data_IF_548077467418
#
_entry.id   IF_548077467418
#
_cell.length_a   1.000
_cell.length_b   1.000
_cell.length_c   1.000
_cell.angle_alpha   90.00
_cell.angle_beta   90.00
_cell.angle_gamma   90.00
#
_symmetry.space_group_name_H-M   'P 1'
#
loop_
_entity.id
_entity.type
_entity.pdbx_description
1 polymer ?
#
# COMPACT_ATOMS: atom_id res chain seq x y z
N UNK A 1 -6.32 -63.97 -75.91
CA UNK A 1 -6.86 -62.89 -75.39
C UNK A 1 -8.07 -62.73 -74.39
N UNK A 2 -8.16 -63.92 -73.61
CA UNK A 2 -8.28 -63.83 -71.89
C UNK A 2 -8.13 -63.77 -70.79
N UNK A 3 -6.44 -63.49 -70.92
CA UNK A 3 -5.86 -63.26 -69.58
C UNK A 3 -5.85 -61.76 -69.32
N UNK A 4 -5.83 -60.78 -70.22
CA UNK A 4 -5.89 -59.23 -69.48
C UNK A 4 -7.06 -59.00 -68.46
N UNK A 5 -8.16 -59.48 -68.48
CA UNK A 5 -9.36 -59.34 -68.05
C UNK A 5 -9.51 -59.25 -66.34
N UNK A 6 -8.29 -60.18 -66.03
CA UNK A 6 -8.17 -60.38 -64.12
C UNK A 6 -7.27 -60.23 -63.68
N UNK A 7 -6.05 -59.52 -64.07
CA UNK A 7 -5.40 -58.23 -63.68
C UNK A 7 -5.76 -57.33 -63.18
N UNK A 8 -5.68 -56.17 -64.06
CA UNK A 8 -6.86 -55.14 -63.22
C UNK A 8 -7.79 -55.00 -62.39
N UNK A 9 -8.70 -56.05 -62.57
CA UNK A 9 -9.84 -56.44 -61.75
C UNK A 9 -9.17 -56.88 -60.17
N UNK A 10 -7.96 -57.88 -60.41
CA UNK A 10 -7.33 -58.27 -58.73
C UNK A 10 -6.32 -57.17 -58.55
N UNK A 11 -5.95 -56.10 -59.06
CA UNK A 11 -4.98 -55.42 -58.75
C UNK A 11 -5.75 -54.11 -57.79
N UNK A 12 -7.09 -53.44 -59.11
CA UNK A 12 -8.04 -52.86 -57.84
C UNK A 12 -8.77 -53.33 -56.79
N UNK A 13 -9.39 -54.75 -56.57
CA UNK A 13 -9.66 -55.14 -55.55
C UNK A 13 -8.25 -55.35 -54.65
N UNK A 14 -7.51 -55.10 -54.84
CA UNK A 14 -6.12 -55.35 -53.67
C UNK A 14 -5.77 -54.27 -53.40
N UNK A 15 -5.86 -53.17 -54.14
CA UNK A 15 -5.86 -51.19 -53.89
C UNK A 15 -7.02 -50.92 -52.94
N UNK A 16 -8.22 -51.89 -53.22
CA UNK A 16 -9.34 -51.24 -52.30
C UNK A 16 -9.12 -51.53 -50.41
N UNK A 17 -8.52 -53.08 -50.59
CA UNK A 17 -8.32 -54.14 -49.58
C UNK A 17 -6.87 -53.08 -48.81
N UNK A 18 -6.13 -52.84 -49.03
CA UNK A 18 -5.41 -51.85 -48.58
C UNK A 18 -5.90 -50.58 -47.76
N UNK A 19 -6.66 -49.70 -48.38
CA UNK A 19 -7.59 -48.62 -48.44
C UNK A 19 -8.72 -49.06 -46.78
N UNK A 20 -9.31 -50.28 -47.24
CA UNK A 20 -10.39 -51.08 -45.94
C UNK A 20 -9.43 -50.96 -44.72
N UNK A 21 -8.25 -52.19 -45.00
CA UNK A 21 -7.28 -51.98 -43.63
C UNK A 21 -7.14 -50.72 -43.23
N UNK A 22 -6.04 -49.95 -43.92
CA UNK A 22 -6.19 -48.56 -43.32
C UNK A 22 -7.07 -47.85 -42.17
N UNK A 23 -8.03 -48.15 -42.78
CA UNK A 23 -9.13 -47.33 -42.14
C UNK A 23 -9.81 -48.00 -41.05
N UNK A 24 -9.67 -49.60 -41.10
CA UNK A 24 -9.68 -50.43 -40.18
C UNK A 24 -8.73 -49.92 -38.55
N UNK A 25 -8.08 -50.30 -39.13
CA UNK A 25 -6.59 -49.73 -38.24
C UNK A 25 -6.94 -48.42 -37.51
N UNK A 26 -7.10 -47.84 -38.41
CA UNK A 26 -6.79 -46.13 -37.89
C UNK A 26 -7.85 -45.69 -36.88
N UNK A 27 -9.64 -46.54 -37.28
CA UNK A 27 -10.70 -46.69 -36.41
C UNK A 27 -10.32 -47.64 -34.74
N UNK A 28 -9.53 -48.44 -35.13
CA UNK A 28 -9.15 -49.13 -33.86
C UNK A 28 -7.68 -48.11 -32.97
N UNK A 29 -7.27 -47.77 -33.74
CA UNK A 29 -6.02 -46.57 -33.39
C UNK A 29 -7.10 -45.36 -32.10
N UNK A 30 -7.90 -44.87 -32.74
CA UNK A 30 -8.45 -44.16 -32.01
C UNK A 30 -10.10 -44.68 -30.93
N UNK A 31 -10.27 -45.80 -31.56
CA UNK A 31 -11.04 -46.17 -30.17
C UNK A 31 -10.26 -46.43 -29.39
N UNK A 32 -9.27 -47.00 -29.01
CA UNK A 32 -8.04 -47.07 -28.28
C UNK A 32 -7.49 -45.56 -27.53
N UNK A 33 -7.92 -45.09 -27.78
CA UNK A 33 -7.78 -43.24 -27.41
C UNK A 33 -9.00 -42.87 -26.60
N UNK A 34 -9.81 -43.88 -26.67
CA UNK A 34 -11.08 -42.93 -26.75
C UNK A 34 -11.22 -42.15 -27.42
N UNK A 35 -11.31 -42.00 -28.77
CA UNK A 35 -11.49 -40.46 -29.68
C UNK A 35 -12.81 -41.00 -30.03
N UNK A 36 -13.80 -41.70 -29.54
CA UNK A 36 -14.60 -42.61 -30.12
C UNK A 36 -15.58 -42.01 -31.09
N UNK A 37 -15.65 -40.33 -31.72
CA UNK A 37 -15.97 -39.97 -32.80
C UNK A 37 -15.11 -40.09 -34.20
N UNK A 38 -14.00 -39.72 -33.87
CA UNK A 38 -12.37 -40.12 -35.03
C UNK A 38 -12.54 -41.60 -35.39
N UNK A 39 -13.26 -42.58 -33.92
CA UNK A 39 -13.27 -44.10 -34.60
C UNK A 39 -14.29 -44.89 -35.22
N UNK A 40 -15.62 -43.46 -34.87
CA UNK A 40 -17.08 -43.85 -35.96
C UNK A 40 -16.11 -43.38 -37.07
N UNK A 41 -16.00 -42.07 -37.67
CA UNK A 41 -15.57 -41.24 -38.52
C UNK A 41 -14.84 -42.55 -39.89
N UNK A 42 -13.95 -43.18 -38.85
CA UNK A 42 -12.70 -44.19 -39.58
C UNK A 42 -13.71 -45.34 -39.82
N UNK A 43 -14.22 -45.73 -39.07
CA UNK A 43 -14.82 -47.12 -39.95
C UNK A 43 -15.94 -47.37 -40.30
N UNK A 44 -16.99 -45.73 -40.46
CA UNK A 44 -18.00 -45.44 -41.94
C UNK A 44 -17.40 -45.11 -43.26
N UNK A 45 -15.84 -44.82 -43.10
CA UNK A 45 -14.90 -44.50 -44.00
C UNK A 45 -14.46 -46.39 -44.68
N UNK A 46 -14.30 -47.15 -43.79
CA UNK A 46 -14.19 -48.47 -44.22
C UNK A 46 -15.55 -49.37 -44.76
N UNK A 47 -16.16 -48.63 -44.16
CA UNK A 47 -17.61 -49.45 -44.82
C UNK A 47 -18.40 -48.62 -46.29
N UNK A 48 -17.71 -47.60 -46.58
CA UNK A 48 -17.83 -47.47 -47.33
C UNK A 48 -16.79 -47.75 -48.69
N UNK A 49 -15.75 -48.16 -48.51
CA UNK A 49 -15.14 -48.79 -48.71
C UNK A 49 -15.18 -50.18 -49.30
N UNK A 50 -15.61 -50.74 -48.14
CA UNK A 50 -16.19 -52.56 -48.34
C UNK A 50 -17.72 -52.64 -47.53
N UNK A 51 -18.81 -52.46 -47.86
CA UNK A 51 -20.25 -52.76 -47.56
C UNK A 51 -20.18 -54.26 -46.70
N UNK A 52 -20.85 -54.62 -45.68
CA UNK A 52 -21.66 -55.86 -45.68
C UNK A 52 -20.28 -56.60 -44.31
N UNK A 53 -19.55 -55.88 -43.78
CA UNK A 53 -18.56 -56.96 -43.24
C UNK A 53 -19.21 -56.66 -41.72
N UNK A 54 -19.44 -57.32 -41.29
CA UNK A 54 -20.34 -57.83 -40.21
C UNK A 54 -19.22 -57.08 -38.72
N UNK A 55 -18.09 -57.23 -38.51
CA UNK A 55 -16.96 -57.07 -38.02
C UNK A 55 -17.07 -55.84 -37.50
N UNK A 56 -17.42 -55.09 -38.53
CA UNK A 56 -16.63 -53.63 -38.52
C UNK A 56 -18.24 -52.67 -38.26
N UNK A 57 -19.49 -53.45 -38.70
CA UNK A 57 -20.96 -53.03 -38.32
C UNK A 57 -20.85 -52.87 -36.60
N UNK A 58 -20.30 -54.21 -36.50
CA UNK A 58 -20.28 -54.42 -34.55
C UNK A 58 -19.84 -53.60 -33.97
N UNK A 59 -18.20 -53.17 -34.16
CA UNK A 59 -17.21 -52.36 -33.62
C UNK A 59 -18.00 -51.06 -33.81
N UNK A 60 -18.94 -50.46 -35.32
CA UNK A 60 -19.52 -48.96 -34.77
C UNK A 60 -20.55 -48.82 -33.90
N UNK A 61 -21.36 -49.95 -33.53
CA UNK A 61 -22.55 -50.48 -33.00
C UNK A 61 -22.13 -50.13 -31.50
N UNK A 62 -20.86 -50.73 -31.05
CA UNK A 62 -19.85 -50.71 -29.93
C UNK A 62 -19.57 -49.42 -29.01
N UNK A 63 -18.69 -48.65 -30.41
CA UNK A 63 -17.95 -47.13 -30.60
C UNK A 63 -19.18 -46.23 -29.98
N UNK A 64 -20.29 -46.65 -31.08
CA UNK A 64 -21.32 -45.63 -31.13
C UNK A 64 -22.13 -45.67 -29.65
N UNK A 65 -22.23 -46.75 -28.49
CA UNK A 65 -22.73 -46.84 -27.70
C UNK A 65 -21.47 -46.60 -26.26
N UNK A 66 -20.17 -46.47 -26.75
CA UNK A 66 -19.55 -45.89 -25.46
C UNK A 66 -19.44 -44.41 -26.07
N UNK A 67 -19.38 -43.87 -26.90
CA UNK A 67 -19.51 -42.51 -27.15
C UNK A 67 -20.93 -41.53 -26.42
N UNK A 68 -22.36 -42.01 -26.36
CA UNK A 68 -23.53 -41.81 -25.91
C UNK A 68 -23.06 -41.54 -24.58
N UNK A 69 -22.66 -42.49 -23.74
CA UNK A 69 -21.92 -42.98 -22.34
C UNK A 69 -21.34 -41.44 -22.10
N UNK A 70 -19.96 -41.52 -23.09
CA UNK A 70 -19.04 -40.46 -22.41
C UNK A 70 -20.22 -38.95 -22.97
N UNK A 71 -20.24 -38.89 -23.57
CA UNK A 71 -20.98 -37.61 -24.06
C UNK A 71 -22.31 -37.05 -23.20
N UNK A 72 -22.99 -38.18 -22.31
CA UNK A 72 -23.94 -38.15 -21.11
C UNK A 72 -23.05 -37.76 -20.03
N UNK A 73 -22.21 -38.97 -19.33
CA UNK A 73 -20.99 -38.22 -18.40
C UNK A 73 -20.58 -36.91 -18.74
N UNK A 74 -20.13 -36.66 -19.65
CA UNK A 74 -19.98 -35.12 -20.04
C UNK A 74 -20.68 -34.05 -19.60
N UNK A 75 -22.03 -34.51 -20.14
CA UNK A 75 -23.04 -33.26 -19.74
C UNK A 75 -23.20 -33.24 -18.47
N UNK A 76 -23.75 -34.19 -17.53
CA UNK A 76 -23.73 -34.73 -16.08
C UNK A 76 -22.48 -33.87 -14.94
N UNK A 77 -21.36 -33.44 -15.89
CA UNK A 77 -20.20 -32.98 -14.95
C UNK A 77 -20.13 -32.04 -15.63
N UNK A 78 -20.54 -31.30 -16.54
CA UNK A 78 -20.98 -30.29 -17.30
C UNK A 78 -22.06 -29.24 -15.72
N UNK A 79 -23.49 -30.13 -16.33
CA UNK A 79 -24.41 -29.42 -14.88
C UNK A 79 -23.64 -29.10 -14.10
N UNK A 80 -22.81 -30.04 -13.34
CA UNK A 80 -22.66 -29.92 -12.07
C UNK A 80 -21.93 -28.75 -11.88
N UNK A 81 -20.96 -28.97 -12.34
CA UNK A 81 -19.85 -27.62 -12.64
C UNK A 81 -20.69 -26.46 -12.90
N UNK A 82 -21.34 -26.39 -13.76
CA UNK A 82 -22.37 -24.82 -13.75
C UNK A 82 -22.98 -24.83 -12.73
N UNK A 83 -23.92 -25.62 -12.12
CA UNK A 83 -24.15 -25.22 -10.43
C UNK A 83 -23.29 -24.97 -9.24
N UNK A 84 -22.13 -25.61 -8.92
CA UNK A 84 -21.31 -25.23 -8.10
C UNK A 84 -21.03 -23.36 -8.64
N UNK A 85 -20.73 -23.44 -9.86
CA UNK A 85 -20.51 -22.17 -10.05
C UNK A 85 -21.04 -20.76 -10.37
N UNK A 86 -22.55 -21.39 -10.58
CA UNK A 86 -23.92 -20.27 -10.14
C UNK A 86 -23.27 -20.43 -8.50
N UNK A 87 -23.39 -21.06 -7.53
CA UNK A 87 -23.41 -21.32 -6.11
C UNK A 87 -22.39 -20.07 -5.50
N UNK A 88 -21.18 -20.33 -6.36
CA UNK A 88 -20.16 -19.57 -5.97
C UNK A 88 -20.16 -17.72 -6.63
N UNK A 89 -20.59 -18.20 -7.09
CA UNK A 89 -21.29 -16.46 -8.27
C UNK A 89 -22.43 -15.90 -7.07
N UNK A 90 -23.68 -16.65 -6.07
CA UNK A 90 -24.35 -16.14 -5.26
C UNK A 90 -23.20 -15.85 -4.08
N UNK A 91 -22.45 -16.35 -3.72
CA UNK A 91 -21.72 -16.25 -2.69
C UNK A 91 -21.20 -14.62 -2.74
N UNK A 92 -20.50 -15.01 -3.81
CA UNK A 92 -19.75 -13.46 -4.17
C UNK A 92 -20.51 -12.35 -4.21
N UNK A 93 -21.71 -12.25 -5.07
CA UNK A 93 -22.67 -11.36 -4.53
C UNK A 93 -23.26 -10.65 -3.52
N UNK A 94 -23.08 -11.91 -2.65
CA UNK A 94 -23.77 -11.32 -1.03
C UNK A 94 -22.81 -10.95 -0.30
N UNK A 95 -21.71 -11.19 -0.84
CA UNK A 95 -20.03 -10.53 -0.26
C UNK A 95 -20.13 -9.33 -0.49
N UNK A 96 -20.12 -9.08 -1.80
CA UNK A 96 -20.31 -7.65 -2.40
C UNK A 96 -21.29 -6.79 -1.85
N UNK A 97 -22.62 -7.43 -1.77
CA UNK A 97 -23.74 -6.51 -1.03
C UNK A 97 -23.47 -6.40 0.68
N UNK A 98 -22.64 -7.38 1.05
CA UNK A 98 -22.39 -6.88 2.41
C UNK A 98 -21.22 -5.84 2.40
N UNK A 99 -20.25 -5.95 1.55
CA UNK A 99 -19.52 -4.86 1.55
C UNK A 99 -19.88 -3.72 0.80
N UNK A 100 -20.51 -3.54 0.67
CA UNK A 100 -21.23 -1.86 0.03
C UNK A 100 -22.31 -1.44 0.99
N UNK A 101 -22.91 -2.55 1.72
CA UNK A 101 -23.78 -1.81 3.22
C UNK A 101 -22.64 -1.85 4.16
N UNK A 102 -21.77 -1.89 3.94
CA UNK A 102 -20.95 -1.41 5.48
C UNK A 102 -19.90 -0.42 4.77
N UNK A 103 -19.82 -0.14 3.49
CA UNK A 103 -19.27 1.00 2.88
C UNK A 103 -19.79 2.17 2.79
N UNK A 104 -21.13 2.12 2.65
CA UNK A 104 -22.02 2.70 2.95
C UNK A 104 -22.30 3.92 4.20
N UNK A 105 -22.39 3.03 5.33
CA UNK A 105 -22.30 3.07 6.68
C UNK A 105 -21.12 4.04 6.87
N UNK A 106 -20.30 3.35 6.63
CA UNK A 106 -18.83 4.64 6.96
C UNK A 106 -18.76 6.19 6.74
N UNK A 107 -19.38 5.60 5.09
CA UNK A 107 -19.58 7.25 3.88
C UNK A 107 -20.37 8.26 5.22
N UNK A 108 -21.65 7.57 5.96
CA UNK A 108 -22.60 8.41 6.53
C UNK A 108 -22.23 8.86 7.57
N UNK A 109 -21.28 8.23 8.33
CA UNK A 109 -20.30 8.54 9.72
C UNK A 109 -19.52 9.38 8.97
N UNK A 110 -18.91 9.69 8.24
CA UNK A 110 -17.79 10.51 7.52
C UNK A 110 -18.67 12.07 7.38
N UNK A 111 -19.94 11.79 6.80
CA UNK A 111 -20.48 12.60 6.44
C UNK A 111 -20.91 13.44 7.93
N UNK A 112 -21.43 12.44 8.80
CA UNK A 112 -21.88 13.00 10.11
C UNK A 112 -20.56 13.99 11.19
N UNK A 113 -18.97 13.23 10.92
CA UNK A 113 -18.32 13.82 11.62
C UNK A 113 -17.52 14.99 10.42
N UNK A 114 -17.68 15.32 9.47
CA UNK A 114 -17.61 16.78 8.44
C UNK A 114 -18.74 17.62 9.00
N UNK A 115 -19.97 17.30 9.05
CA UNK A 115 -21.04 18.22 9.85
C UNK A 115 -20.36 18.80 11.40
N UNK A 116 -20.62 17.97 11.74
CA UNK A 116 -19.48 18.32 13.50
C UNK A 116 -18.71 18.98 13.30
N UNK A 117 -17.28 18.59 12.29
CA UNK A 117 -15.91 19.57 12.48
C UNK A 117 -16.18 21.47 11.90
N UNK A 118 -17.16 21.30 11.03
CA UNK A 118 -18.16 22.55 9.92
C UNK A 118 -18.34 23.31 11.62
N UNK A 119 -19.51 22.58 12.70
CA UNK A 119 -19.69 23.34 13.51
C UNK A 119 -18.47 24.01 14.16
N UNK A 120 -17.53 22.90 14.90
CA UNK A 120 -16.61 23.31 15.64
C UNK A 120 -15.97 24.71 15.39
N UNK A 121 -14.94 24.20 13.78
CA UNK A 121 -14.62 25.28 13.36
C UNK A 121 -15.07 26.69 13.58
N UNK A 122 -16.65 26.75 13.08
CA UNK A 122 -17.53 27.95 13.16
C UNK A 122 -17.36 28.01 14.94
N UNK A 123 -17.41 27.67 15.99
CA UNK A 123 -17.61 28.01 17.01
C UNK A 123 -16.20 28.43 17.67
N UNK A 124 -14.88 28.02 17.38
CA UNK A 124 -13.95 28.36 17.34
C UNK A 124 -13.49 29.70 16.84
N UNK A 125 -14.27 30.15 15.28
CA UNK A 125 -13.81 31.40 15.19
C UNK A 125 -14.72 32.63 15.56
N UNK A 126 -15.62 32.07 16.05
CA UNK A 126 -16.45 33.01 17.37
C UNK A 126 -15.64 33.18 18.65
N UNK A 127 -14.76 31.79 19.19
CA UNK A 127 -14.08 32.33 20.47
C UNK A 127 -12.95 33.16 20.58
N UNK A 128 -12.06 32.98 19.03
CA UNK A 128 -11.41 33.09 18.25
C UNK A 128 -11.52 35.49 18.84
N UNK A 129 -12.62 35.28 18.08
CA UNK A 129 -13.11 36.56 17.38
C UNK A 129 -13.26 37.39 19.23
N UNK A 130 -13.81 36.57 20.03
CA UNK A 130 -14.09 36.97 21.45
C UNK A 130 -12.91 37.72 21.53
N UNK A 131 -11.50 36.59 21.82
CA UNK A 131 -10.30 36.65 22.41
C UNK A 131 -9.93 37.71 21.75
N UNK A 132 -9.83 37.83 20.28
CA UNK A 132 -9.09 39.38 19.66
C UNK A 132 -9.73 40.16 20.43
N UNK A 133 -11.39 40.77 20.36
CA UNK A 133 -11.64 41.68 20.83
C UNK A 133 -11.54 42.35 22.83
N UNK A 134 -10.93 40.73 23.21
CA UNK A 134 -10.72 40.88 24.64
C UNK A 134 -9.33 41.57 24.76
N UNK A 135 -8.16 41.26 24.16
CA UNK A 135 -6.99 41.42 23.88
C UNK A 135 -6.98 42.84 23.33
N UNK A 136 -8.11 43.70 22.47
CA UNK A 136 -7.95 44.67 22.30
C UNK A 136 -8.17 45.84 23.07
N UNK A 137 -9.33 45.22 24.21
CA UNK A 137 -9.35 46.01 25.30
C UNK A 137 -8.35 45.90 26.06
N UNK A 138 -7.85 44.85 26.50
CA UNK A 138 -6.59 44.73 27.61
C UNK A 138 -5.51 46.01 27.31
N UNK A 139 -5.28 45.48 25.68
CA UNK A 139 -3.82 46.20 24.99
C UNK A 139 -4.50 48.04 25.37
N UNK A 140 -5.80 48.44 24.70
CA UNK A 140 -6.42 49.59 25.33
C UNK A 140 -6.03 50.18 26.98
N UNK A 141 -6.51 49.13 28.13
CA UNK A 141 -6.68 49.36 29.10
C UNK A 141 -5.02 49.01 29.41
N UNK A 142 -4.07 48.63 29.39
CA UNK A 142 -2.30 48.45 29.22
C UNK A 142 -2.56 49.71 28.70
N UNK A 143 -2.39 50.47 27.38
CA UNK A 143 -1.98 51.70 27.14
C UNK A 143 -2.06 52.53 27.65
N UNK A 144 -3.36 52.60 28.27
CA UNK A 144 -3.74 53.75 29.69
C UNK A 144 -2.94 53.93 30.84
N UNK A 145 -2.66 51.99 31.46
CA UNK A 145 -1.56 52.09 32.42
C UNK A 145 -0.02 51.96 31.97
N UNK A 146 0.32 52.54 30.16
CA UNK A 146 1.15 52.61 29.82
C UNK A 146 1.66 54.02 29.66
N UNK A 147 0.72 54.93 29.89
CA UNK A 147 0.92 56.60 30.16
C UNK A 147 1.36 56.85 31.90
N UNK A 148 0.74 56.13 32.63
CA UNK A 148 1.32 56.20 34.08
C UNK A 148 2.47 55.48 34.36
N UNK A 149 2.95 54.42 33.83
CA UNK A 149 4.12 53.72 33.64
C UNK A 149 5.37 54.31 33.05
N UNK A 150 5.19 55.37 31.89
CA UNK A 150 5.57 55.87 31.02
C UNK A 150 6.99 56.84 32.10
N UNK A 151 5.95 57.17 33.27
CA UNK A 151 6.96 58.13 34.27
C UNK A 151 7.35 57.66 35.15
N UNK A 152 7.50 55.68 35.22
CA UNK A 152 8.33 54.92 36.03
C UNK A 152 8.87 53.79 35.77
N UNK A 153 9.34 53.40 34.64
CA UNK A 153 10.30 52.45 34.32
C UNK A 153 10.77 52.30 32.83
N UNK A 154 12.06 52.58 32.47
CA UNK A 154 12.85 51.76 31.60
C UNK A 154 13.00 50.59 31.95
N UNK A 155 13.47 49.84 30.90
CA UNK A 155 13.38 48.35 31.16
C UNK A 155 13.39 47.53 29.76
N UNK A 156 14.24 46.66 29.32
CA UNK A 156 14.53 45.93 27.58
C UNK A 156 13.76 44.98 27.94
N UNK A 157 13.13 44.49 26.63
CA UNK A 157 13.12 42.86 26.55
C UNK A 157 14.34 41.78 27.34
N UNK A 158 13.40 40.95 28.00
CA UNK A 158 14.30 39.82 28.88
C UNK A 158 15.33 39.10 27.89
N UNK A 159 16.66 39.28 28.12
CA UNK A 159 17.62 38.93 27.27
C UNK A 159 16.91 37.19 26.91
N UNK A 160 17.64 36.75 26.50
CA UNK A 160 18.36 35.30 25.80
C UNK A 160 18.90 34.69 26.73
N UNK A 161 18.55 33.28 27.46
CA UNK A 161 19.39 33.00 28.28
C UNK A 161 20.43 32.01 27.59
N UNK A 162 21.48 32.35 27.48
CA UNK A 162 22.81 31.57 27.73
C UNK A 162 23.35 30.41 28.21
N UNK A 163 23.40 29.36 27.51
CA UNK A 163 24.07 28.00 28.48
C UNK A 163 25.01 27.08 27.00
N UNK A 164 25.81 28.14 27.23
CA UNK A 164 27.39 27.69 26.44
C UNK A 164 27.20 28.33 25.05
N UNK A 165 27.28 27.07 23.92
CA UNK A 165 26.94 27.59 22.83
C UNK A 165 25.39 27.43 22.18
N UNK A 166 24.40 27.51 23.24
CA UNK A 166 22.91 27.37 22.89
C UNK A 166 22.44 28.92 23.68
N UNK A 167 21.80 29.84 22.62
CA UNK A 167 20.93 30.35 22.86
C UNK A 167 19.42 30.32 22.94
N UNK A 168 18.92 29.89 24.37
CA UNK A 168 17.54 29.81 24.38
C UNK A 168 16.77 31.12 24.19
N UNK A 169 15.95 31.25 23.10
CA UNK A 169 15.25 32.68 22.40
C UNK A 169 13.93 32.83 23.49
N UNK A 170 13.83 31.81 23.79
CA UNK A 170 12.15 32.02 25.19
C UNK A 170 11.03 31.84 24.28
N UNK A 171 11.00 31.75 22.80
CA UNK A 171 9.77 31.71 21.92
C UNK A 171 9.45 30.26 20.93
N UNK A 172 10.04 29.31 21.92
CA UNK A 172 10.20 28.31 21.61
C UNK A 172 11.09 27.60 20.71
N UNK A 173 12.56 28.40 20.53
CA UNK A 173 13.47 28.07 19.69
C UNK A 173 14.90 28.60 20.48
N UNK A 174 15.66 27.42 20.33
CA UNK A 174 17.37 27.33 20.81
C UNK A 174 17.64 27.37 19.42
N UNK A 175 19.20 28.77 19.69
CA UNK A 175 19.80 28.65 18.56
C UNK A 175 20.88 28.75 19.00
N UNK A 176 21.78 27.14 18.03
CA UNK A 176 23.33 26.64 17.88
C UNK A 176 24.04 27.99 17.21
N UNK A 177 25.06 28.89 18.13
CA UNK A 177 26.11 29.90 17.42
C UNK A 177 27.01 28.70 17.22
N UNK A 178 27.44 27.72 17.12
CA UNK A 178 28.65 27.21 16.62
C UNK A 178 28.07 26.32 14.99
N UNK A 179 27.01 25.68 14.60
CA UNK A 179 26.50 25.23 13.64
C UNK A 179 25.70 26.71 12.83
N UNK A 180 25.58 27.78 13.13
CA UNK A 180 24.45 28.24 12.53
C UNK A 180 23.43 27.92 12.46
N UNK A 181 22.70 27.13 13.52
CA UNK A 181 21.45 26.43 13.31
C UNK A 181 20.52 26.99 14.50
N UNK A 182 18.94 26.88 14.18
CA UNK A 182 18.38 27.09 15.23
C UNK A 182 17.12 25.82 15.62
N UNK A 183 16.86 25.42 16.38
CA UNK A 183 16.38 24.39 16.67
C UNK A 183 15.20 24.08 17.43
N UNK A 184 13.81 23.86 17.07
CA UNK A 184 12.57 23.26 17.95
C UNK A 184 12.76 22.81 19.54
N UNK A 185 12.08 23.57 20.12
CA UNK A 185 12.22 22.88 21.57
C UNK A 185 10.71 22.01 21.61
N UNK A 186 10.91 21.10 22.25
CA UNK A 186 9.65 20.55 22.45
C UNK A 186 9.09 21.10 23.47
N UNK A 187 7.68 21.08 23.70
CA UNK A 187 6.66 21.42 25.01
C UNK A 187 5.74 20.20 25.46
N UNK A 188 5.78 20.57 26.71
CA UNK A 188 4.39 19.18 27.03
C UNK A 188 3.29 18.44 26.19
N UNK A 189 2.74 19.56 25.14
CA UNK A 189 1.90 18.93 24.10
C UNK A 189 2.48 18.76 23.23
N UNK A 190 3.76 18.47 22.58
CA UNK A 190 4.47 17.69 21.76
C UNK A 190 5.73 16.99 21.55
N UNK A 191 5.44 16.45 23.14
CA UNK A 191 7.39 16.16 23.23
C UNK A 191 6.75 14.08 22.90
N UNK A 192 5.58 13.69 23.21
CA UNK A 192 5.22 12.35 22.67
C UNK A 192 4.80 12.03 21.72
N UNK A 193 5.00 13.24 20.51
CA UNK A 193 4.64 12.68 19.33
C UNK A 193 5.68 11.83 18.47
N UNK A 194 5.38 11.23 18.14
CA UNK A 194 5.96 10.23 16.78
C UNK A 194 5.89 10.52 15.58
N UNK A 195 6.67 10.27 14.28
CA UNK A 195 5.60 9.99 12.91
C UNK A 195 6.63 9.14 12.32
N UNK A 196 5.91 8.77 10.95
CA UNK A 196 6.73 8.33 10.28
C UNK A 196 7.64 9.06 9.18
N UNK A 197 8.05 8.49 8.20
CA UNK A 197 9.43 9.37 7.63
C UNK A 197 8.93 10.53 6.93
N UNK A 198 7.60 10.04 6.30
CA UNK A 198 7.20 10.73 5.21
C UNK A 198 6.04 12.18 6.36
N UNK A 199 5.12 11.84 7.37
CA UNK A 199 4.55 12.65 8.43
C UNK A 199 5.88 13.39 8.51
N UNK A 200 7.02 12.94 9.30
CA UNK A 200 8.03 13.91 9.56
C UNK A 200 8.46 15.05 8.93
N UNK A 201 8.80 14.53 7.32
CA UNK A 201 9.02 15.98 6.58
C UNK A 201 7.77 16.78 6.25
N UNK A 202 6.68 16.63 6.11
CA UNK A 202 5.36 17.46 5.97
C UNK A 202 4.88 18.10 7.72
N UNK A 203 5.47 17.25 8.91
CA UNK A 203 5.70 18.74 9.69
C UNK A 203 6.50 19.39 9.76
N UNK A 204 7.53 19.40 9.75
CA UNK A 204 8.21 20.38 9.81
C UNK A 204 8.42 20.95 9.00
N UNK A 205 8.00 21.09 7.20
CA UNK A 205 7.17 21.91 6.12
C UNK A 205 6.17 22.91 6.85
N UNK A 206 5.36 22.56 7.90
CA UNK A 206 4.17 22.66 8.25
C UNK A 206 4.65 23.26 9.53
N UNK A 207 5.50 23.66 10.15
CA UNK A 207 5.95 24.01 11.49
C UNK A 207 5.81 25.75 11.28
N UNK A 208 5.24 26.35 12.38
CA UNK A 208 4.72 27.50 12.26
C UNK A 208 5.50 27.98 13.90
N UNK A 209 7.07 28.65 14.33
CA UNK A 209 7.33 28.29 15.54
C UNK A 209 8.33 29.84 15.28
N UNK A 210 8.49 30.73 16.53
CA UNK A 210 9.60 31.69 16.68
C UNK A 210 9.33 32.28 15.63
N UNK A 211 8.39 32.92 14.58
CA UNK A 211 8.31 33.69 13.54
C UNK A 211 8.39 32.86 12.64
N UNK A 212 9.21 31.64 11.98
CA UNK A 212 10.00 31.40 11.18
C UNK A 212 8.59 30.36 10.71
N UNK A 213 8.91 29.65 9.36
CA UNK A 213 8.67 28.95 8.17
C UNK A 213 9.26 27.76 7.62
N UNK A 214 10.19 28.31 8.04
CA UNK A 214 11.45 27.17 7.12
C UNK A 214 12.19 26.29 7.04
N UNK A 215 11.18 25.52 8.53
CA UNK A 215 12.00 24.20 8.97
C UNK A 215 11.78 23.24 8.36
N UNK A 216 12.59 22.33 8.61
CA UNK A 216 13.20 21.34 7.64
C UNK A 216 13.52 20.03 8.76
N UNK A 217 13.52 18.82 8.55
CA UNK A 217 13.67 17.53 8.90
C UNK A 217 16.09 17.76 8.75
N UNK A 218 16.67 17.85 10.29
CA UNK A 218 17.91 17.40 11.17
C UNK A 218 18.49 17.06 9.61
N UNK A 219 19.66 16.74 9.49
CA UNK A 219 20.70 15.60 9.03
C UNK A 219 21.11 14.79 10.22
N UNK A 220 21.47 13.67 10.12
CA UNK A 220 22.32 12.77 11.15
C UNK A 220 23.55 13.53 11.87
N UNK A 221 24.38 14.27 11.18
CA UNK A 221 25.48 15.20 11.79
C UNK A 221 24.83 16.52 12.59
N UNK A 222 23.69 16.34 12.05
CA UNK A 222 22.97 18.03 12.47
C UNK A 222 23.03 17.68 14.37
N UNK A 223 22.40 16.46 14.25
CA UNK A 223 21.14 15.86 15.26
C UNK A 223 22.60 15.21 16.33
N UNK A 224 23.30 13.93 15.66
CA UNK A 224 24.81 14.23 16.75
C UNK A 224 25.33 15.26 17.28
N UNK A 225 25.30 16.52 17.01
CA UNK A 225 26.12 17.49 16.90
C UNK A 225 25.54 18.49 18.32
N UNK A 226 24.24 18.11 18.35
CA UNK A 226 23.51 18.62 19.91
C UNK A 226 23.68 17.39 21.08
N UNK A 227 24.08 16.22 21.13
CA UNK A 227 24.17 15.31 21.34
C UNK A 227 25.81 14.79 22.59
N UNK A 228 26.12 14.89 23.55
CA UNK A 228 26.99 14.62 24.73
C UNK A 228 27.23 12.82 24.84
N UNK A 229 27.97 12.47 23.99
CA UNK A 229 28.15 11.11 24.60
C UNK A 229 28.61 10.43 25.61
N UNK A 230 28.38 9.55 26.41
CA UNK A 230 28.50 9.18 28.09
C UNK A 230 27.41 10.25 29.24
N UNK A 231 26.57 10.80 28.70
CA UNK A 231 25.28 10.95 28.91
C UNK A 231 23.99 10.35 29.11
N UNK A 232 23.34 10.22 29.88
CA UNK A 232 21.45 9.20 29.19
C UNK A 232 20.80 10.51 30.18
N UNK A 233 19.60 10.62 29.39
CA UNK A 233 20.00 10.89 28.19
C UNK A 233 20.96 11.64 27.53
N UNK A 234 21.36 11.75 26.20
CA UNK A 234 22.70 11.94 25.43
C UNK A 234 22.59 13.31 25.15
N UNK A 235 21.07 14.31 25.04
CA UNK A 235 20.89 15.67 25.18
C UNK A 235 20.44 16.59 26.28
N UNK A 236 21.36 17.64 26.42
CA UNK A 236 21.17 18.72 27.37
C UNK A 236 20.07 19.11 27.78
N UNK A 237 19.07 18.40 28.58
CA UNK A 237 17.35 18.55 29.07
C UNK A 237 17.40 20.32 29.11
N UNK A 238 18.85 20.92 29.82
CA UNK A 238 18.53 21.89 30.18
C UNK A 238 18.57 23.35 28.82
N UNK A 239 19.09 22.68 28.09
CA UNK A 239 18.82 23.19 26.62
C UNK A 239 17.68 23.10 26.10
N UNK A 240 17.07 21.71 25.87
CA UNK A 240 16.54 20.90 24.96
C UNK A 240 15.11 20.59 26.05
N UNK A 241 14.54 21.09 26.74
CA UNK A 241 13.61 20.41 27.57
C UNK A 241 12.06 19.70 26.91
N UNK A 242 11.54 18.91 27.81
CA UNK A 242 10.88 18.22 27.55
C UNK A 242 10.95 17.37 26.25
N UNK A 243 12.35 16.67 25.73
CA UNK A 243 12.85 16.02 24.77
C UNK A 243 12.96 14.42 25.37
N UNK A 244 12.79 13.48 24.57
CA UNK A 244 12.09 12.49 25.24
C UNK A 244 13.36 11.50 24.97
N UNK A 245 13.56 10.73 25.51
CA UNK A 245 15.04 9.45 25.51
C UNK A 245 13.91 8.50 24.18
N UNK A 246 15.19 8.58 22.62
CA UNK A 246 14.45 7.70 21.63
C UNK A 246 15.19 7.95 20.63
N UNK A 247 14.55 7.51 19.25
CA UNK A 247 14.87 7.52 17.95
C UNK A 247 14.64 8.88 17.61
N UNK A 248 15.08 9.61 16.44
CA UNK A 248 15.09 10.75 16.28
C UNK A 248 15.27 10.64 14.76
N UNK A 249 14.51 11.18 13.88
CA UNK A 249 14.51 10.66 12.81
C UNK A 249 15.12 11.82 11.96
N UNK A 250 16.53 11.70 10.59
CA UNK A 250 16.48 12.40 10.25
C UNK A 250 16.64 12.54 8.54
N UNK A 251 16.89 13.30 8.24
CA UNK A 251 16.73 13.31 6.85
C UNK A 251 17.46 12.64 5.60
N UNK A 252 18.51 12.04 6.39
CA UNK A 252 19.43 11.41 5.57
C UNK A 252 19.17 9.84 5.45
N UNK A 253 19.33 8.71 4.88
CA UNK A 253 19.51 7.58 4.45
C UNK A 253 20.50 6.90 3.88
N UNK A 254 20.35 5.34 4.27
CA UNK A 254 21.47 4.83 4.01
C UNK A 254 21.31 4.09 2.59
N UNK A 255 22.30 4.50 1.69
CA UNK A 255 22.84 4.12 0.68
C UNK A 255 23.25 2.94 0.36
N UNK A 256 23.62 2.38 1.80
CA UNK A 256 24.25 0.38 1.26
C UNK A 256 22.90 -0.80 1.06
N UNK A 257 22.00 -0.01 2.18
CA UNK A 257 21.03 -0.65 2.60
C UNK A 257 19.37 -0.66 1.90
N UNK A 258 19.59 0.19 0.60
CA UNK A 258 18.35 0.25 -0.58
C UNK A 258 17.29 0.79 0.43
N UNK A 259 17.28 2.03 0.97
CA UNK A 259 16.21 2.61 0.94
C UNK A 259 15.96 2.87 2.89
N UNK A 260 16.56 2.08 3.30
CA UNK A 260 16.45 2.28 5.12
C UNK A 260 16.64 4.15 5.56
N UNK A 261 15.43 4.66 6.42
CA UNK A 261 16.45 6.09 7.53
C UNK A 261 17.34 5.58 8.32
N UNK A 262 18.25 6.74 8.42
CA UNK A 262 18.93 6.88 9.28
C UNK A 262 18.24 7.62 10.85
N UNK A 263 18.69 7.16 11.93
CA UNK A 263 17.83 7.43 13.42
C UNK A 263 18.77 7.72 14.10
N UNK A 264 19.03 9.29 14.69
CA UNK A 264 19.78 8.88 16.07
C UNK A 264 19.14 9.15 17.33
N UNK A 265 19.69 7.95 17.91
CA UNK A 265 19.49 7.61 19.60
C UNK A 265 19.70 8.88 20.40
N UNK A 266 18.68 9.31 21.22
CA UNK A 266 18.51 10.52 22.27
C UNK A 266 19.29 9.90 23.31
N UNK A 267 18.61 8.88 23.43
CA UNK A 267 18.91 8.34 25.13
C UNK A 267 20.57 7.51 24.95
N UNK A 268 20.97 7.30 23.61
CA UNK A 268 22.81 6.99 23.98
C UNK A 268 23.57 7.34 23.20
N UNK A 269 23.12 8.57 22.18
CA UNK A 269 23.87 9.16 21.63
C UNK A 269 24.93 8.61 20.39
N UNK A 270 24.05 7.79 19.61
CA UNK A 270 24.55 7.02 18.39
C UNK A 270 23.58 7.19 17.07
N UNK A 271 23.72 6.33 16.35
CA UNK A 271 23.02 6.83 14.89
C UNK A 271 22.70 5.22 14.41
N UNK A 272 21.69 4.79 14.00
CA UNK A 272 21.73 3.51 13.26
C UNK A 272 20.30 3.55 12.07
N UNK A 273 20.29 2.55 11.79
CA UNK A 273 19.42 2.29 10.67
C UNK A 273 18.01 1.67 10.71
N UNK A 274 17.11 1.63 10.27
CA UNK A 274 15.77 1.27 10.41
C UNK A 274 14.94 1.27 9.02
N UNK A 275 14.28 0.61 9.29
CA UNK A 275 12.98 0.51 8.32
C UNK A 275 12.29 1.73 7.70
N UNK A 276 12.63 2.04 6.49
CA UNK A 276 11.69 3.35 6.26
C UNK A 276 10.02 3.32 6.37
N UNK A 277 9.15 2.23 5.94
CA UNK A 277 7.98 1.94 5.76
C UNK A 277 7.44 1.95 7.05
N UNK A 278 8.08 1.54 7.51
CA UNK A 278 7.33 0.70 9.19
C UNK A 278 8.22 1.24 10.64
N UNK A 279 9.42 2.63 10.72
CA UNK A 279 9.86 3.41 11.65
C UNK A 279 8.97 4.23 12.23
N UNK A 280 8.48 4.68 13.62
CA UNK A 280 8.08 5.95 14.27
C UNK A 280 9.19 6.66 14.63
N UNK A 281 9.81 7.26 14.32
CA UNK A 281 10.31 8.15 15.26
C UNK A 281 9.86 9.73 16.07
N UNK A 282 10.52 9.90 16.78
CA UNK A 282 10.77 11.45 17.22
C UNK A 282 11.04 12.35 16.35
N UNK A 283 10.65 13.79 15.94
CA UNK A 283 11.24 14.73 15.26
C UNK A 283 12.03 15.49 15.97
N UNK A 284 13.08 16.45 15.77
CA UNK A 284 12.95 18.02 16.08
C UNK A 284 13.14 18.86 15.14
N UNK A 285 12.07 19.70 14.65
CA UNK A 285 12.93 20.45 13.72
C UNK A 285 14.51 21.49 13.74
N UNK A 286 14.67 21.45 12.27
CA UNK A 286 16.40 22.44 12.35
C UNK A 286 15.80 23.46 11.46
N UNK A 287 16.48 24.92 11.33
CA UNK A 287 16.48 25.98 10.25
C UNK A 287 17.67 26.46 10.51
N UNK A 288 18.45 27.00 9.17
CA UNK A 288 19.56 27.49 9.19
C UNK A 288 19.19 29.32 9.64
N UNK A 289 20.24 29.44 10.46
CA UNK A 289 20.19 30.59 10.24
C UNK A 289 21.22 31.46 9.22
N UNK A 290 20.25 32.69 8.60
CA UNK A 290 21.40 33.41 7.65
C UNK A 290 21.53 34.96 8.21
#
# INVERSE_FOLDING_TARGET
KVLSIDKENIEAQDGLMKIWRYYVSRGVHFANKKEYQKALDSYNLAVKVRPGVEEVDKKIISIAKELAIAKAEAEKERKKKEKEFEEKLKEERLKRKKAEAYAKKEREEIVKIKSRNKTRKEQIAKIRKKIRKKIKTLKAKNKIKGEEKKIASLGPKKPAKIEGRFIINGDGTVTDTKKGLMWEVKTKWNCNKTYTAEDAEFYCKELRLGGYTDWRLPTEDELLSILKKGRRPAVNLKVFPNTKPGGYLTSDFSRALHFDIVVVDFERGWSFTDSYSDYYGYVRAVRDIK
#
